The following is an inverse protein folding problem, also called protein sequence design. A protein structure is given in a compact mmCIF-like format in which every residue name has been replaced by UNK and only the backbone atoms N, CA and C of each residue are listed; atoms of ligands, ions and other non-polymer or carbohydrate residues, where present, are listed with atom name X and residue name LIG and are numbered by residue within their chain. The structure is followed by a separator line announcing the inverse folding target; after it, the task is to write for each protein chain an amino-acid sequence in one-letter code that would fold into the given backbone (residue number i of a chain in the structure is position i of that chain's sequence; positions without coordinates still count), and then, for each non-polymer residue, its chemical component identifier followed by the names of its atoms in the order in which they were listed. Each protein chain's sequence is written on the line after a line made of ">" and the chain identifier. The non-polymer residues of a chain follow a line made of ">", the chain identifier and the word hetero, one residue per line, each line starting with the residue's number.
data_IF_950283818230
#
_entry.id   IF_950283818230
#
_cell.length_a   1.000
_cell.length_b   1.000
_cell.length_c   1.000
_cell.angle_alpha   90.00
_cell.angle_beta   90.00
_cell.angle_gamma   90.00
#
_symmetry.space_group_name_H-M   'P 1'
#
loop_
_entity.id
_entity.type
_entity.pdbx_description
1 polymer ?
#
# COMPACT_ATOMS: atom_id res chain seq x y z
N UNK A 1 -26.88 33.51 -2.82
CA UNK A 1 -25.79 34.14 -1.98
C UNK A 1 -25.50 33.45 -0.43
N UNK A 2 -24.79 33.24 0.17
CA UNK A 2 -24.08 32.50 1.23
C UNK A 2 -23.78 33.73 2.56
N UNK A 3 -25.23 32.92 3.18
CA UNK A 3 -25.58 33.97 4.22
C UNK A 3 -23.68 34.66 5.01
N UNK A 4 -23.74 36.00 5.37
CA UNK A 4 -22.53 36.67 5.91
C UNK A 4 -22.16 35.35 7.12
N UNK A 5 -22.89 35.16 8.04
CA UNK A 5 -22.77 33.93 9.09
C UNK A 5 -21.95 32.57 8.35
N UNK A 6 -22.42 32.08 8.06
CA UNK A 6 -21.81 31.12 7.02
C UNK A 6 -20.08 31.37 6.35
N UNK A 7 -20.22 32.53 5.74
CA UNK A 7 -19.00 33.28 4.94
C UNK A 7 -17.88 32.92 6.73
N UNK A 8 -18.38 33.59 7.42
CA UNK A 8 -17.49 33.79 8.59
C UNK A 8 -17.15 32.79 9.12
N UNK A 9 -17.92 31.85 9.49
CA UNK A 9 -17.86 30.23 9.95
C UNK A 9 -16.63 29.87 9.19
N UNK A 10 -16.67 29.54 8.02
CA UNK A 10 -16.16 29.33 6.62
C UNK A 10 -14.45 29.60 7.44
N UNK A 11 -14.40 30.98 7.23
CA UNK A 11 -13.49 31.58 7.51
C UNK A 11 -12.53 31.67 8.56
N UNK A 12 -12.95 31.40 9.66
CA UNK A 12 -12.48 30.82 11.37
C UNK A 12 -12.24 29.29 11.05
N UNK A 13 -12.75 28.39 10.42
CA UNK A 13 -12.26 27.24 10.02
C UNK A 13 -10.62 26.88 9.30
N UNK A 14 -11.11 27.87 8.37
CA UNK A 14 -9.83 27.87 7.32
C UNK A 14 -8.65 28.43 7.89
N UNK A 15 -8.73 29.91 8.72
CA UNK A 15 -7.62 30.24 10.02
C UNK A 15 -7.11 28.99 10.72
N UNK A 16 -8.23 28.70 11.80
CA UNK A 16 -7.86 27.17 12.33
C UNK A 16 -7.01 26.64 11.23
N UNK A 17 -7.13 25.82 10.03
CA UNK A 17 -6.35 25.41 10.04
C UNK A 17 -4.74 25.27 9.11
N UNK A 18 -4.52 26.98 8.68
CA UNK A 18 -3.19 27.48 8.45
C UNK A 18 -2.81 27.94 9.35
N UNK A 19 -3.30 28.14 11.14
CA UNK A 19 -2.54 28.33 12.39
C UNK A 19 -2.29 26.91 12.74
N UNK A 20 -2.21 26.20 12.52
CA UNK A 20 -1.56 24.25 12.82
C UNK A 20 -1.43 23.39 11.85
N UNK A 21 -0.97 24.08 10.17
CA UNK A 21 -0.31 23.55 9.27
C UNK A 21 0.80 24.55 8.73
N UNK A 22 2.04 23.92 8.38
CA UNK A 22 3.01 24.97 8.23
C UNK A 22 2.93 24.69 6.24
N UNK A 23 2.94 26.20 5.71
CA UNK A 23 3.21 26.10 3.94
C UNK A 23 1.78 25.60 3.72
N UNK A 24 0.52 26.23 4.23
CA UNK A 24 -0.82 25.74 3.17
C UNK A 24 -0.73 26.04 2.27
N UNK A 25 -1.87 25.70 1.15
CA UNK A 25 -1.76 25.75 -0.25
C UNK A 25 -3.41 25.77 -0.45
N UNK A 26 -3.92 26.10 -1.28
CA UNK A 26 -5.27 26.22 -1.87
C UNK A 26 -5.47 25.93 -3.15
N UNK A 27 -6.54 24.89 -3.65
CA UNK A 27 -6.53 24.08 -4.85
C UNK A 27 -8.37 23.91 -5.15
N UNK A 28 -9.00 24.45 -5.98
CA UNK A 28 -10.12 23.57 -6.39
C UNK A 28 -9.94 22.61 -7.73
N UNK A 29 -10.95 21.44 -8.10
CA UNK A 29 -10.80 20.88 -8.74
C UNK A 29 -10.20 21.70 -10.46
N UNK A 30 -10.41 23.02 -10.86
CA UNK A 30 -10.03 23.32 -11.97
C UNK A 30 -8.92 24.41 -11.82
N UNK A 31 -8.88 24.71 -10.73
CA UNK A 31 -8.02 26.15 -10.20
C UNK A 31 -8.72 27.60 -10.48
N UNK A 32 -10.24 27.38 -10.76
CA UNK A 32 -11.36 28.06 -11.20
C UNK A 32 -11.70 29.26 -9.83
N UNK A 33 -12.78 29.91 -9.99
CA UNK A 33 -13.21 30.95 -9.40
C UNK A 33 -13.67 30.50 -8.08
N UNK A 34 -13.75 29.07 -7.21
CA UNK A 34 -13.66 28.38 -6.30
C UNK A 34 -12.39 29.03 -5.14
N UNK A 35 -11.50 28.68 -5.42
CA UNK A 35 -10.50 28.76 -5.39
C UNK A 35 -9.83 30.30 -4.71
N UNK A 36 -10.03 31.37 -5.96
CA UNK A 36 -9.64 32.89 -6.01
C UNK A 36 -10.66 32.95 -4.81
N UNK A 37 -12.15 32.87 -4.74
CA UNK A 37 -12.94 33.56 -3.78
C UNK A 37 -12.26 33.05 -1.85
N UNK A 38 -11.81 31.88 -2.16
CA UNK A 38 -11.33 31.32 -0.98
C UNK A 38 -10.36 32.53 -0.05
N UNK A 39 -9.32 32.67 -1.57
CA UNK A 39 -7.78 33.48 -0.94
C UNK A 39 -8.46 34.57 -1.04
N UNK A 40 -8.90 34.91 -1.69
CA UNK A 40 -9.81 36.94 -1.00
C UNK A 40 -10.41 36.42 0.11
N UNK A 41 -10.95 35.82 0.56
CA UNK A 41 -11.71 36.30 1.63
C UNK A 41 -10.59 36.22 2.83
N UNK A 42 -9.51 34.57 3.08
CA UNK A 42 -8.89 35.08 3.73
C UNK A 42 -7.70 36.22 3.71
N UNK A 43 -7.31 36.31 2.54
CA UNK A 43 -6.35 37.65 2.49
C UNK A 43 -6.97 39.35 3.08
N UNK A 44 -8.56 38.99 2.97
CA UNK A 44 -9.31 40.40 3.53
C UNK A 44 -9.20 40.05 5.09
N UNK A 45 -8.58 38.85 5.55
CA UNK A 45 -8.51 38.59 6.86
C UNK A 45 -6.94 38.57 7.38
N UNK A 46 -6.33 39.26 6.51
CA UNK A 46 -4.88 39.23 7.00
C UNK A 46 -3.89 37.74 6.68
N UNK A 47 -4.65 37.13 5.93
CA UNK A 47 -4.15 35.47 5.72
C UNK A 47 -3.93 34.91 4.01
N UNK A 48 -2.10 35.58 3.79
CA UNK A 48 -2.08 35.33 2.19
C UNK A 48 -1.88 33.66 1.95
N UNK A 49 -1.92 33.01 1.64
CA UNK A 49 -2.18 31.71 1.01
C UNK A 49 -2.17 31.58 -0.31
N UNK A 50 -1.00 30.68 -1.00
CA UNK A 50 -0.63 30.68 -2.58
C UNK A 50 -2.28 29.23 -3.08
N UNK A 51 -2.39 29.75 -4.15
CA UNK A 51 -3.61 29.00 -4.81
C UNK A 51 -3.31 28.17 -6.20
N UNK A 52 -2.85 27.15 -5.89
CA UNK A 52 -2.89 25.94 -7.17
C UNK A 52 -3.28 26.45 -8.39
N UNK A 53 -2.65 26.96 -9.22
CA UNK A 53 -2.77 27.21 -10.54
C UNK A 53 -3.38 26.33 -11.72
N UNK A 54 -4.52 26.12 -12.36
CA UNK A 54 -5.20 25.07 -12.39
C UNK A 54 -5.20 23.51 -11.89
N UNK A 55 -5.56 23.94 -10.12
CA UNK A 55 -5.92 23.66 -9.33
C UNK A 55 -5.75 21.84 -9.49
N UNK A 56 -6.54 21.11 -9.04
CA UNK A 56 -6.39 19.51 -8.96
C UNK A 56 -5.61 19.09 -10.06
N UNK A 57 -6.48 19.41 -11.04
CA UNK A 57 -6.41 18.99 -12.70
C UNK A 57 -4.28 19.02 -12.92
N UNK A 58 -4.02 20.33 -12.51
CA UNK A 58 -2.67 20.63 -12.66
C UNK A 58 -1.30 20.04 -11.95
N UNK A 59 -2.33 19.75 -10.53
CA UNK A 59 -1.47 18.70 -9.47
C UNK A 59 -1.07 17.20 -9.83
N UNK A 60 -2.51 16.82 -10.53
CA UNK A 60 -2.39 15.45 -11.43
C UNK A 60 -1.58 15.21 -12.64
N UNK A 61 -1.76 16.52 -13.14
CA UNK A 61 -0.90 16.28 -14.89
C UNK A 61 0.83 16.23 -14.15
N UNK A 62 1.29 17.08 -12.76
CA UNK A 62 2.58 16.99 -12.81
C UNK A 62 2.78 15.45 -11.74
N UNK A 63 1.69 15.16 -10.74
CA UNK A 63 2.07 13.65 -10.61
C UNK A 63 2.63 12.67 -11.57
N UNK A 64 1.58 12.58 -12.79
CA UNK A 64 1.98 11.39 -13.98
C UNK A 64 3.47 11.83 -14.35
N UNK A 65 3.64 13.37 -14.65
CA UNK A 65 4.63 13.96 -15.34
C UNK A 65 5.70 12.96 -14.39
N UNK A 66 6.08 12.92 -13.19
CA UNK A 66 6.74 12.94 -12.30
C UNK A 66 7.24 11.49 -12.42
N UNK A 67 6.13 10.03 -12.45
CA UNK A 67 5.75 9.20 -12.38
C UNK A 67 6.64 8.62 -13.90
N UNK A 68 6.51 9.66 -15.17
CA UNK A 68 7.36 9.26 -16.39
C UNK A 68 8.56 9.51 -16.04
N UNK A 69 8.85 10.50 -15.19
CA UNK A 69 10.36 10.55 -15.22
C UNK A 69 11.29 9.39 -14.31
N UNK A 70 10.76 8.73 -13.77
CA UNK A 70 11.17 7.22 -12.73
C UNK A 70 11.51 6.49 -13.49
N UNK A 71 10.83 6.45 -14.80
CA UNK A 71 10.99 5.43 -16.20
C UNK A 71 12.16 6.00 -16.96
N UNK A 72 12.89 7.41 -16.37
CA UNK A 72 14.12 7.91 -17.67
C UNK A 72 15.43 7.49 -16.47
N UNK A 73 14.79 6.64 -15.34
CA UNK A 73 16.33 6.51 -14.43
C UNK A 73 17.09 5.34 -15.22
N UNK A 74 18.38 5.41 -15.01
CA UNK A 74 18.87 4.25 -15.27
C UNK A 74 19.90 3.22 -13.98
N UNK A 75 19.25 4.07 -12.77
CA UNK A 75 19.50 3.29 -11.55
C UNK A 75 18.67 2.76 -10.62
N UNK A 76 17.52 2.34 -11.28
CA UNK A 76 16.74 1.39 -10.85
C UNK A 76 16.81 0.41 -10.40
N UNK A 77 16.63 -0.37 -9.42
CA UNK A 77 17.23 -1.81 -8.74
C UNK A 77 15.45 -2.41 -8.01
N UNK A 78 15.44 -2.95 -8.74
CA UNK A 78 13.90 -3.99 -8.01
C UNK A 78 14.70 -5.43 -7.39
N UNK A 79 14.01 -4.82 -6.34
CA UNK A 79 14.15 -6.00 -4.90
C UNK A 79 13.26 -7.13 -5.05
N UNK A 80 13.74 -8.44 -5.79
CA UNK A 80 12.91 -9.16 -5.94
C UNK A 80 13.35 -10.73 -4.34
N UNK A 81 12.32 -11.27 -4.61
CA UNK A 81 12.56 -12.76 -3.24
C UNK A 81 10.76 -13.33 -3.10
N UNK A 82 11.16 -14.48 -2.74
CA UNK A 82 9.95 -15.41 -2.37
C UNK A 82 9.37 -14.78 -1.46
N UNK A 83 7.45 -15.25 -1.80
CA UNK A 83 6.94 -14.58 -0.29
C UNK A 83 7.57 -14.57 1.10
N UNK A 84 7.04 -14.13 1.60
CA UNK A 84 7.62 -14.24 3.08
C UNK A 84 9.01 -13.83 3.47
N UNK A 85 9.88 -13.37 2.21
CA UNK A 85 11.71 -12.73 2.39
C UNK A 85 11.66 -11.64 3.10
N UNK A 86 10.80 -10.56 3.16
CA UNK A 86 10.75 -9.54 4.17
C UNK A 86 11.23 -8.14 3.16
N UNK A 87 10.93 -8.29 1.83
CA UNK A 87 10.82 -7.80 1.01
C UNK A 87 10.84 -6.24 1.29
N UNK A 88 9.33 -6.15 2.20
CA UNK A 88 8.61 -4.73 2.81
C UNK A 88 10.05 -4.05 3.73
N UNK A 89 10.21 -4.42 4.28
CA UNK A 89 11.14 -4.62 5.38
C UNK A 89 12.47 -4.01 5.06
N UNK A 90 12.75 -4.61 4.04
CA UNK A 90 14.02 -4.28 3.55
C UNK A 90 13.74 -2.69 2.62
N UNK A 91 12.52 -2.60 1.96
CA UNK A 91 12.51 -1.39 1.31
C UNK A 91 12.29 -0.05 2.12
N UNK A 92 11.41 -0.27 3.54
CA UNK A 92 11.22 0.46 4.75
C UNK A 92 12.24 0.65 5.37
N UNK A 93 13.42 0.30 5.25
CA UNK A 93 14.80 0.21 6.15
C UNK A 93 15.72 1.45 4.76
N UNK A 94 15.28 1.38 3.85
CA UNK A 94 16.34 2.19 2.47
C UNK A 94 15.42 3.66 2.37
N UNK A 95 16.44 4.73 2.50
CA UNK A 95 15.66 5.62 2.16
C UNK A 95 15.50 6.45 0.41
N UNK A 96 16.03 5.72 -0.20
CA UNK A 96 16.28 5.72 -1.67
C UNK A 96 14.92 4.88 -2.00
N UNK A 97 13.56 4.96 -1.47
CA UNK A 97 12.90 3.62 -1.89
C UNK A 97 11.52 3.98 -1.95
N UNK A 98 10.60 2.95 -2.52
CA UNK A 98 9.09 2.84 -2.04
C UNK A 98 8.27 1.75 -2.01
N UNK A 99 8.15 2.07 -1.23
CA UNK A 99 7.04 0.71 -0.62
C UNK A 99 5.55 0.49 -1.54
N UNK A 100 5.64 -0.50 -2.68
CA UNK A 100 4.48 -0.17 -3.37
C UNK A 100 3.37 -0.74 -2.98
N UNK A 101 3.62 -1.77 -2.19
CA UNK A 101 2.15 -2.89 -1.08
C UNK A 101 2.08 -1.67 0.32
N UNK A 102 2.75 -1.46 0.68
CA UNK A 102 2.00 0.30 1.96
C UNK A 102 1.26 1.00 1.53
N UNK A 103 2.20 1.29 -0.14
CA UNK A 103 0.92 2.72 -0.57
C UNK A 103 -0.25 1.79 -1.27
N UNK A 104 -0.34 0.35 -1.70
CA UNK A 104 -1.29 -0.06 -2.49
C UNK A 104 -2.70 -0.70 -1.03
N UNK A 105 -2.09 0.01 0.46
CA UNK A 105 -2.57 -0.88 1.44
C UNK A 105 -2.91 -2.56 1.40
N UNK A 106 -2.45 -3.34 0.83
CA UNK A 106 -2.19 -4.48 0.26
C UNK A 106 -1.38 -5.41 0.30
N UNK A 107 -0.80 -6.40 0.83
CA UNK A 107 0.12 -7.11 0.27
C UNK A 107 0.54 -7.86 -0.49
N UNK A 108 0.14 -7.24 -1.85
CA UNK A 108 0.44 -8.15 -3.08
C UNK A 108 -0.22 -9.49 -3.44
N UNK A 109 -0.48 -10.22 -2.29
CA UNK A 109 -0.47 -11.55 -2.36
C UNK A 109 -2.14 -11.96 -2.54
N UNK A 110 -3.18 -13.27 -2.61
CA UNK A 110 -4.19 -13.45 -1.94
C UNK A 110 -5.10 -13.42 -0.65
N UNK A 111 -3.60 -13.05 0.03
CA UNK A 111 -3.98 -13.06 1.39
C UNK A 111 -3.34 -12.08 2.03
N UNK A 112 -3.43 -10.66 0.68
CA UNK A 112 -2.79 -9.35 0.80
C UNK A 112 -3.79 -8.14 1.60
N UNK A 113 -5.22 -8.32 1.13
CA UNK A 113 -6.12 -7.35 1.97
C UNK A 113 -6.00 -7.12 3.22
N UNK A 114 -5.73 -5.84 3.83
CA UNK A 114 -6.15 -5.15 4.97
C UNK A 114 -7.61 -4.75 5.13
N UNK A 115 -7.92 -4.70 6.81
CA UNK A 115 -8.85 -3.96 7.35
C UNK A 115 -9.40 -2.71 6.54
N UNK A 116 -8.27 -1.95 6.47
CA UNK A 116 -8.93 -0.44 5.95
C UNK A 116 -8.94 -0.71 4.46
N UNK A 117 -9.73 -0.02 3.29
CA UNK A 117 -10.06 -0.44 2.05
C UNK A 117 -8.51 0.65 1.20
N UNK A 118 -8.49 -0.12 0.14
CA UNK A 118 -7.39 0.49 -0.80
C UNK A 118 -7.36 1.70 -1.03
N UNK A 119 -6.55 2.73 -1.13
CA UNK A 119 -7.00 3.88 -1.81
C UNK A 119 -7.59 3.80 -3.07
N UNK A 120 -7.81 4.92 -4.10
CA UNK A 120 -8.48 5.15 -5.12
C UNK A 120 -7.09 4.98 -6.07
N UNK A 121 -7.06 4.95 -7.21
CA UNK A 121 -6.34 4.28 -8.36
C UNK A 121 -5.47 6.14 -8.25
N UNK A 122 -6.28 6.93 -8.70
CA UNK A 122 -5.52 8.36 -8.35
C UNK A 122 -4.87 8.30 -7.40
N UNK A 123 -5.26 8.16 -6.12
CA UNK A 123 -4.34 8.51 -4.93
C UNK A 123 -3.52 7.69 -4.68
N UNK A 124 -3.14 6.56 -5.15
CA UNK A 124 -1.91 5.66 -5.35
C UNK A 124 -0.82 5.94 -5.68
N UNK A 125 -1.51 6.49 -7.41
CA UNK A 125 -0.42 6.95 -8.40
C UNK A 125 0.04 8.31 -7.98
N UNK A 126 -0.52 9.24 -7.34
CA UNK A 126 0.01 10.33 -6.38
C UNK A 126 0.87 10.61 -5.34
N UNK A 127 0.49 9.21 -5.00
CA UNK A 127 1.70 9.20 -3.63
C UNK A 127 3.20 8.35 -3.97
N UNK A 128 2.86 7.37 -4.90
CA UNK A 128 3.88 6.96 -5.79
C UNK A 128 4.69 8.40 -6.47
N UNK A 129 4.29 9.12 -6.48
CA UNK A 129 4.46 10.72 -7.74
C UNK A 129 5.49 11.52 -5.82
N UNK A 130 4.92 11.43 -4.73
CA UNK A 130 5.16 12.06 -4.09
C UNK A 130 5.98 11.66 -3.20
N UNK A 131 6.36 10.00 -2.65
CA UNK A 131 7.15 9.79 -2.34
C UNK A 131 8.80 10.11 -2.92
N UNK A 132 8.35 10.05 -4.45
CA UNK A 132 9.38 9.65 -5.13
C UNK A 132 10.35 11.63 -5.27
N UNK A 133 9.41 12.04 -5.20
CA UNK A 133 9.63 13.61 -4.83
C UNK A 133 10.37 13.77 -3.92
N UNK A 134 9.72 13.52 -2.67
CA UNK A 134 10.26 13.39 -0.94
C UNK A 134 11.59 13.11 -0.84
N UNK A 135 11.83 11.93 -1.75
CA UNK A 135 13.19 11.41 -1.29
C UNK A 135 14.67 11.94 -2.32
N UNK A 136 14.01 13.07 -2.86
CA UNK A 136 14.79 14.26 -3.52
C UNK A 136 15.93 13.41 -4.19
N UNK A 137 16.24 12.92 -5.23
CA UNK A 137 16.73 11.59 -5.06
C UNK A 137 17.87 12.53 -6.44
N UNK A 138 19.04 12.80 -6.37
CA UNK A 138 20.19 12.65 -7.86
C UNK A 138 19.99 11.84 -8.06
N UNK A 139 19.72 12.09 -9.97
CA UNK A 139 19.64 11.21 -11.47
C UNK A 139 20.97 9.87 -10.62
N UNK A 140 21.68 10.06 -10.20
CA UNK A 140 22.92 9.31 -9.68
C UNK A 140 22.84 8.45 -8.85
N UNK A 141 22.03 8.26 -7.76
CA UNK A 141 21.99 7.70 -6.69
C UNK A 141 20.68 6.49 -6.92
N UNK A 142 21.09 4.95 -6.63
CA UNK A 142 20.14 4.26 -6.97
C UNK A 142 18.97 4.57 -5.95
N UNK A 143 17.90 4.20 -6.73
CA UNK A 143 16.05 4.16 -6.57
C UNK A 143 15.69 2.44 -6.86
N UNK A 144 15.09 2.03 -5.51
CA UNK A 144 14.76 1.11 -5.42
C UNK A 144 12.85 0.69 -5.07
N UNK A 145 12.60 -0.23 -5.83
CA UNK A 145 10.95 -0.85 -5.64
C UNK A 145 10.97 -2.07 -4.91
N UNK A 146 9.95 -2.79 -4.79
CA UNK A 146 9.21 -4.22 -4.56
C UNK A 146 9.10 -4.69 -6.24
N UNK A 147 9.60 -6.22 -6.24
CA UNK A 147 9.03 -6.84 -7.42
C UNK A 147 7.67 -7.32 -7.19
N UNK A 148 7.10 -6.65 -7.95
CA UNK A 148 5.77 -6.44 -7.89
C UNK A 148 4.48 -7.49 -8.99
N UNK A 149 3.86 -7.49 -9.51
CA UNK A 149 2.63 -7.94 -9.75
C UNK A 149 1.86 -6.32 -10.45
N UNK A 150 1.35 -6.32 -11.78
CA UNK A 150 0.98 -4.93 -12.15
C UNK A 150 0.01 -4.71 -11.34
N UNK A 151 -0.71 -5.91 -10.67
CA UNK A 151 -2.77 -5.86 -10.01
C UNK A 151 -1.59 -6.16 -8.29
N UNK A 152 -1.93 -4.91 -7.62
CA UNK A 152 -1.85 -5.09 -6.71
C UNK A 152 -3.34 -4.97 -5.54
N UNK A 153 -4.43 -6.01 -5.82
CA UNK A 153 -5.29 -6.18 -5.29
C UNK A 153 -6.10 -5.67 -6.16
N UNK A 154 -7.01 -4.46 -6.10
CA UNK A 154 -7.83 -4.08 -7.27
C UNK A 154 -7.31 -2.50 -7.58
N UNK A 155 -6.11 -2.06 -7.18
CA UNK A 155 -5.19 -1.07 -8.24
C UNK A 155 -4.40 -1.79 -8.84
N UNK A 156 -3.66 -0.96 -9.72
CA UNK A 156 -2.15 -1.49 -10.60
C UNK A 156 -1.24 -0.23 -10.74
N UNK A 157 -0.30 -0.91 -10.77
CA UNK A 157 0.69 0.08 -10.65
C UNK A 157 0.58 0.57 -12.63
N UNK A 158 1.49 1.64 -12.49
CA UNK A 158 0.83 2.31 -14.07
C UNK A 158 1.71 1.66 -15.31
N UNK A 159 0.88 1.36 -16.40
CA UNK A 159 1.30 0.30 -17.22
C UNK A 159 3.16 0.76 -17.33
N UNK A 160 3.34 1.54 -17.89
CA UNK A 160 4.75 2.09 -18.19
C UNK A 160 5.54 2.27 -17.23
N UNK A 161 5.55 2.71 -16.15
CA UNK A 161 6.36 2.35 -14.79
C UNK A 161 6.25 0.71 -14.78
N UNK A 162 5.16 0.09 -15.02
CA UNK A 162 5.37 -1.53 -14.63
C UNK A 162 6.25 -2.08 -15.44
N UNK A 163 6.47 -1.73 -17.01
CA UNK A 163 6.98 -2.26 -18.09
C UNK A 163 8.52 -2.21 -17.61
N UNK A 164 8.65 -0.86 -17.81
CA UNK A 164 10.38 -0.43 -16.74
C UNK A 164 11.06 -0.92 -15.46
N UNK A 165 9.69 -1.26 -14.59
CA UNK A 165 10.52 -2.39 -13.65
C UNK A 165 11.22 -3.81 -14.46
N UNK A 166 10.40 -4.41 -15.18
CA UNK A 166 10.58 -5.50 -15.88
C UNK A 166 11.57 -5.60 -16.42
N UNK A 167 12.33 -4.32 -16.82
CA UNK A 167 13.51 -4.00 -18.24
C UNK A 167 14.88 -3.34 -16.79
N UNK A 168 14.35 -3.20 -15.84
CA UNK A 168 15.52 -2.94 -14.45
C UNK A 168 16.13 -3.77 -13.88
N UNK A 169 17.35 -3.52 -13.25
CA UNK A 169 18.08 -4.50 -12.60
C UNK A 169 17.44 -5.45 -11.34
N UNK A 170 17.53 -6.91 -11.29
CA UNK A 170 17.07 -7.21 -10.11
C UNK A 170 18.78 -7.17 -9.23
N UNK A 171 17.77 -7.14 -7.68
CA UNK A 171 18.30 -7.75 -6.62
C UNK A 171 18.19 -8.66 -5.93
N UNK A 172 17.74 -9.97 -5.76
CA UNK A 172 17.31 -10.93 -5.26
C UNK A 172 17.32 -11.28 -3.76
N UNK A 173 16.54 -11.23 -3.20
CA UNK A 173 16.96 -11.40 -1.34
C UNK A 173 16.55 -12.83 -1.50
N UNK A 174 17.60 -13.86 -0.73
CA UNK A 174 17.29 -15.67 -0.66
C UNK A 174 16.96 -15.44 1.23
N UNK A 175 16.20 -16.28 1.47
CA UNK A 175 15.56 -16.89 2.56
C UNK A 175 15.27 -17.34 3.47
N UNK A 176 16.08 -18.53 4.07
CA UNK A 176 15.31 -19.95 4.44
C UNK A 176 14.20 -19.90 4.75
N UNK A 177 13.48 -20.86 4.48
CA UNK A 177 12.01 -21.36 4.27
C UNK A 177 11.62 -21.14 5.99
N UNK A 178 11.84 -21.59 7.04
CA UNK A 178 11.34 -21.36 8.42
C UNK A 178 11.69 -19.82 8.60
N UNK A 179 12.67 -18.49 8.75
CA UNK A 179 12.54 -17.66 8.77
C UNK A 179 11.10 -16.86 7.71
N UNK A 180 11.10 -17.33 6.57
CA UNK A 180 10.19 -16.90 5.61
C UNK A 180 8.58 -17.08 6.44
N UNK A 181 8.43 -18.55 7.41
CA UNK A 181 7.27 -19.01 7.75
C UNK A 181 7.19 -17.94 9.16
N UNK A 182 8.27 -17.49 9.57
CA UNK A 182 8.11 -16.56 10.64
C UNK A 182 7.66 -15.12 10.54
N UNK A 183 8.31 -14.65 9.18
CA UNK A 183 7.35 -13.61 8.69
C UNK A 183 6.39 -13.80 8.39
N UNK A 184 5.96 -14.17 7.68
CA UNK A 184 4.09 -14.24 7.22
C UNK A 184 3.48 -14.76 8.49
N UNK A 185 4.04 -15.64 9.42
CA UNK A 185 3.25 -15.48 10.81
C UNK A 185 2.83 -14.33 11.55
N UNK A 186 3.97 -13.71 11.60
CA UNK A 186 3.92 -12.25 12.12
C UNK A 186 3.62 -11.16 11.31
N UNK A 187 3.60 -10.87 9.83
CA UNK A 187 2.92 -9.67 9.17
C UNK A 187 1.30 -10.12 9.06
N UNK A 188 0.81 -11.41 8.60
CA UNK A 188 -0.59 -12.13 8.04
C UNK A 188 -1.41 -12.64 9.02
N UNK A 189 -0.33 -12.83 10.33
CA UNK A 189 -1.26 -13.71 11.43
C UNK A 189 -1.52 -12.63 12.59
N UNK A 190 -0.42 -12.69 12.86
CA UNK A 190 -0.20 -11.89 14.64
C UNK A 190 -0.74 -10.41 14.66
N UNK A 191 0.10 -9.50 13.04
CA UNK A 191 -0.21 -8.19 13.07
C UNK A 191 -1.51 -7.81 12.43
N UNK A 192 -1.76 -8.72 11.46
CA UNK A 192 -3.12 -8.56 11.14
C UNK A 192 -4.64 -8.91 11.81
N UNK A 193 -4.05 -9.48 12.87
CA UNK A 193 -5.34 -10.06 13.70
C UNK A 193 -5.41 -8.72 14.96
N UNK A 194 -4.22 -7.97 15.04
CA UNK A 194 -4.52 -7.20 16.59
C UNK A 194 -5.19 -6.14 15.24
N UNK A 195 -4.99 -5.85 14.04
CA UNK A 195 -5.51 -4.85 13.37
C UNK A 195 -7.19 -4.93 13.98
N UNK A 196 -7.77 -6.29 13.12
CA UNK A 196 -9.35 -6.72 13.50
C UNK A 196 -9.31 -6.25 15.00
N UNK A 197 -8.09 -7.36 15.80
CA UNK A 197 -8.53 -6.47 17.56
C UNK A 197 -8.97 -5.08 17.53
N UNK A 198 -8.62 -4.11 16.98
CA UNK A 198 -8.37 -2.80 17.22
C UNK A 198 -9.57 -2.24 16.65
N UNK A 199 -10.47 -3.08 15.56
CA UNK A 199 -11.18 -2.49 14.58
C UNK A 199 -12.83 -2.83 15.58
N UNK A 200 -12.60 -3.87 15.72
CA UNK A 200 -14.21 -4.78 16.57
C UNK A 200 -13.32 -5.92 17.02
N UNK A 201 -13.38 -5.52 18.59
CA UNK A 201 -12.65 -6.34 19.32
C UNK A 201 -13.58 -7.54 19.79
N UNK A 202 -14.67 -7.63 19.64
CA UNK A 202 -15.84 -8.21 19.80
C UNK A 202 -16.39 -9.91 18.53
N UNK A 203 -15.89 -9.00 17.72
CA UNK A 203 -16.11 -9.78 16.72
C UNK A 203 -14.64 -10.41 15.56
N UNK A 204 -13.75 -9.63 16.27
CA UNK A 204 -12.22 -9.70 15.71
C UNK A 204 -12.09 -11.43 15.25
N UNK A 205 -12.63 -12.12 15.72
CA UNK A 205 -12.29 -13.54 15.80
C UNK A 205 -12.86 -14.24 14.34
N UNK A 206 -14.32 -13.85 14.68
CA UNK A 206 -14.94 -14.13 13.52
C UNK A 206 -14.77 -13.73 12.00
N UNK A 207 -14.14 -12.17 11.83
CA UNK A 207 -13.94 -11.48 10.93
C UNK A 207 -12.44 -11.59 10.24
N UNK A 208 -11.49 -12.11 11.22
CA UNK A 208 -10.23 -12.81 11.18
C UNK A 208 -10.47 -13.99 10.14
N UNK A 209 -11.37 -15.02 10.83
CA UNK A 209 -11.39 -16.20 10.50
C UNK A 209 -11.69 -15.96 8.62
N UNK A 210 -12.74 -15.07 8.62
CA UNK A 210 -13.46 -15.20 7.61
C UNK A 210 -12.90 -14.87 6.34
N UNK A 211 -11.86 -13.65 7.09
CA UNK A 211 -10.78 -13.35 6.01
C UNK A 211 -9.46 -14.27 5.47
N UNK A 212 -9.21 -14.75 6.35
CA UNK A 212 -8.53 -16.30 5.74
C UNK A 212 -9.03 -17.04 5.02
N UNK A 213 -10.37 -17.85 5.37
CA UNK A 213 -11.36 -18.43 4.59
C UNK A 213 -11.49 -18.40 3.05
N UNK A 214 -12.08 -16.72 3.49
CA UNK A 214 -12.31 -16.09 2.15
C UNK A 214 -10.85 -15.83 1.16
N UNK A 215 -9.84 -15.69 1.50
CA UNK A 215 -8.24 -15.40 1.12
C UNK A 215 -7.88 -16.96 0.13
N UNK A 216 -7.96 -17.89 1.45
CA UNK A 216 -7.56 -19.26 0.92
C UNK A 216 -8.79 -19.98 -0.67
N UNK A 217 -10.00 -19.41 -0.43
CA UNK A 217 -10.89 -19.76 -1.48
C UNK A 217 -10.42 -18.88 -3.42
N UNK A 218 -9.88 -17.98 -2.82
CA UNK A 218 -9.44 -17.17 -4.11
C UNK A 218 -8.44 -17.89 -4.65
N UNK A 219 -7.63 -18.82 -4.30
CA UNK A 219 -6.57 -19.84 -4.80
C UNK A 219 -7.00 -21.24 -4.95
N UNK A 220 -8.01 -21.59 -4.38
CA UNK A 220 -8.60 -23.03 -4.58
C UNK A 220 -8.27 -23.87 -5.93
N UNK A 221 -8.60 -23.45 -7.12
CA UNK A 221 -8.38 -24.00 -8.06
C UNK A 221 -6.59 -24.01 -8.53
N UNK A 222 -5.90 -23.25 -8.46
CA UNK A 222 -4.55 -23.43 -8.70
C UNK A 222 -3.88 -24.16 -7.20
N UNK A 223 -3.85 -23.77 -6.14
CA UNK A 223 -3.67 -24.99 -4.86
C UNK A 223 -3.95 -26.40 -5.09
N UNK A 224 -5.15 -26.97 -6.20
CA UNK A 224 -5.94 -28.19 -6.06
C UNK A 224 -6.33 -28.09 -4.54
N UNK A 225 -7.56 -29.42 -4.97
CA UNK A 225 -8.72 -29.82 -3.98
C UNK A 225 -8.05 -29.93 -2.53
N UNK A 226 -7.06 -31.36 -2.54
CA UNK A 226 -6.46 -31.94 -1.41
C UNK A 226 -5.51 -31.06 0.02
N UNK A 227 -4.88 -30.02 -0.97
CA UNK A 227 -3.99 -29.26 -0.57
C UNK A 227 -5.20 -27.73 0.24
N UNK A 228 -5.88 -27.74 -0.14
CA UNK A 228 -7.19 -26.43 0.37
C UNK A 228 -7.72 -27.14 1.34
N UNK A 229 -8.24 -28.54 0.97
CA UNK A 229 -9.33 -28.94 2.33
C UNK A 229 -7.95 -29.14 3.46
N UNK A 230 -6.80 -29.29 3.72
CA UNK A 230 -6.12 -29.77 4.41
C UNK A 230 -5.71 -28.30 4.94
N UNK A 231 -5.78 -26.96 4.31
CA UNK A 231 -5.51 -25.77 4.38
C UNK A 231 -6.55 -25.35 5.55
N UNK A 232 -7.66 -25.36 4.72
CA UNK A 232 -8.73 -25.16 5.49
C UNK A 232 -9.10 -25.73 6.62
N UNK A 233 -8.96 -26.88 6.96
CA UNK A 233 -9.05 -27.81 8.40
C UNK A 233 -7.88 -27.76 9.67
N UNK A 234 -7.13 -26.81 8.94
CA UNK A 234 -5.93 -26.21 10.23
C UNK A 234 -6.44 -24.92 10.12
N UNK A 235 -6.93 -24.11 9.40
CA UNK A 235 -6.97 -22.41 9.69
C UNK A 235 -8.91 -22.41 11.13
N UNK A 236 -9.44 -23.09 10.59
CA UNK A 236 -10.73 -24.18 11.22
C UNK A 236 -10.29 -24.29 12.94
N UNK A 237 -8.97 -24.84 12.41
CA UNK A 237 -8.44 -25.53 14.12
C UNK A 237 -7.82 -24.51 14.93
N UNK A 238 -6.94 -23.53 14.06
CA UNK A 238 -6.52 -22.31 14.98
C UNK A 238 -7.73 -21.51 15.58
N UNK A 239 -8.26 -21.39 14.46
CA UNK A 239 -9.44 -20.50 15.09
C UNK A 239 -10.04 -20.65 17.25
N UNK A 240 -9.92 -22.12 17.05
CA UNK A 240 -10.03 -22.37 18.37
C UNK A 240 -9.07 -22.00 19.70
N UNK A 241 -8.24 -22.16 19.34
CA UNK A 241 -6.87 -21.70 20.43
C UNK A 241 -6.09 -20.20 20.35
N UNK A 242 -7.06 -19.77 20.04
CA UNK A 242 -6.22 -17.93 20.21
C UNK A 242 -4.91 -17.48 20.66
N UNK A 243 -4.30 -16.96 20.67
CA UNK A 243 -2.80 -16.72 21.40
C UNK A 243 -1.97 -17.63 22.18
N UNK A 244 -2.15 -18.73 21.73
CA UNK A 244 -1.43 -19.96 22.80
C UNK A 244 -0.20 -20.18 21.65
N UNK A 245 0.85 -20.70 21.95
CA UNK A 245 1.72 -21.12 20.82
C UNK A 245 1.02 -22.20 19.90
N UNK A 246 0.15 -22.97 20.46
CA UNK A 246 -0.74 -24.10 19.80
C UNK A 246 -1.37 -23.28 18.74
N UNK A 247 -1.84 -21.81 18.96
CA UNK A 247 -2.14 -21.17 17.67
C UNK A 247 -1.47 -21.03 16.60
N UNK A 248 -0.04 -20.96 17.02
CA UNK A 248 1.40 -20.32 16.22
C UNK A 248 1.91 -21.35 15.89
N UNK A 249 1.32 -22.67 16.17
CA UNK A 249 1.84 -23.77 15.38
C UNK A 249 1.17 -24.30 14.29
N UNK A 250 0.16 -24.31 14.93
CA UNK A 250 -1.17 -24.61 13.51
C UNK A 250 -1.04 -23.83 12.45
N UNK A 251 -0.92 -22.31 12.45
CA UNK A 251 -0.65 -21.30 11.34
C UNK A 251 0.58 -22.06 10.80
N UNK A 252 2.12 -22.26 11.29
CA UNK A 252 2.94 -22.22 10.94
C UNK A 252 2.90 -23.42 9.71
N UNK A 253 2.45 -24.90 10.07
CA UNK A 253 1.89 -25.56 9.15
C UNK A 253 1.44 -25.30 7.97
N UNK A 254 0.21 -24.85 8.08
CA UNK A 254 -0.59 -24.24 6.80
C UNK A 254 0.12 -23.43 5.73
N UNK A 255 1.07 -22.66 6.87
CA UNK A 255 1.81 -21.15 5.92
C UNK A 255 2.65 -22.19 4.99
N UNK A 256 3.38 -23.26 5.64
CA UNK A 256 4.36 -24.13 5.04
C UNK A 256 3.83 -24.71 3.93
N UNK A 257 2.88 -25.16 4.11
CA UNK A 257 2.03 -26.24 2.93
C UNK A 257 1.94 -25.08 1.60
N UNK A 258 1.37 -23.79 2.05
CA UNK A 258 0.91 -22.68 0.84
C UNK A 258 2.56 -22.00 0.21
N UNK A 259 3.83 -22.06 0.70
CA UNK A 259 5.13 -21.92 0.42
C UNK A 259 5.57 -22.62 -0.65
N UNK A 260 5.85 -23.94 0.03
CA UNK A 260 5.74 -25.10 -0.98
C UNK A 260 5.06 -25.82 -1.99
N UNK A 261 3.84 -25.48 -2.03
CA UNK A 261 2.83 -25.98 -2.86
C UNK A 261 2.45 -25.09 -3.84
N UNK A 262 2.32 -23.51 -3.35
CA UNK A 262 1.71 -22.69 -3.96
C UNK A 262 2.85 -21.78 -4.94
N UNK A 263 2.96 -20.77 -3.67
CA UNK A 263 4.00 -19.58 -3.94
C UNK A 263 4.92 -19.97 -4.52
N UNK A 264 6.06 -20.86 -4.30
CA UNK A 264 7.35 -20.62 -4.82
C UNK A 264 7.21 -21.59 -6.23
N UNK A 265 6.18 -22.44 -6.01
CA UNK A 265 6.14 -23.08 -7.59
C UNK A 265 6.11 -21.65 -8.42
N UNK A 266 5.05 -20.97 -8.12
CA UNK A 266 4.57 -19.85 -9.11
C UNK A 266 6.12 -18.55 -8.94
N UNK A 267 6.56 -18.75 -8.45
CA UNK A 267 7.33 -17.62 -8.06
C UNK A 267 8.30 -17.82 -9.25
N UNK A 268 9.42 -19.16 -8.98
CA UNK A 268 10.04 -19.87 -9.61
C UNK A 268 9.36 -19.61 -11.69
N UNK A 269 8.38 -20.17 -11.48
CA UNK A 269 7.85 -20.09 -12.79
C UNK A 269 7.83 -18.22 -13.02
N UNK A 270 7.79 -17.67 -12.83
CA UNK A 270 7.42 -16.10 -13.08
C UNK A 270 9.20 -15.86 -13.31
N UNK A 271 9.84 -16.63 -12.69
CA UNK A 271 11.75 -16.02 -12.91
C UNK A 271 11.95 -16.69 -14.52
N UNK A 272 11.40 -17.81 -14.46
CA UNK A 272 11.95 -18.05 -16.13
C UNK A 272 11.13 -17.72 -17.54
#
# INVERSE_FOLDING_TARGET
>A
MISGETKNLRIASWRSFCDDNQNPIIYCHRGGLRSKIVQQWLAENGIEIPVVQGGYKALRQFFIRTIEKIQKRNNLIIIAGKTGSAKTQLINSVSNSIDLEGLANHRGSAFGPRIRPQPSQADFENEIATQYIYNDLSEKERFFLEDESRAIGSISIPLTLFEFMKTSKLALIEVGLEERIETILNDYIISNYNDYVLHDSENAALLFTNYLTSSLQKIKKRLGGKNFETIKQKMNQASKYQFTDTFKEIHRDWIQILLLEYYDPMYEYQLN
#
